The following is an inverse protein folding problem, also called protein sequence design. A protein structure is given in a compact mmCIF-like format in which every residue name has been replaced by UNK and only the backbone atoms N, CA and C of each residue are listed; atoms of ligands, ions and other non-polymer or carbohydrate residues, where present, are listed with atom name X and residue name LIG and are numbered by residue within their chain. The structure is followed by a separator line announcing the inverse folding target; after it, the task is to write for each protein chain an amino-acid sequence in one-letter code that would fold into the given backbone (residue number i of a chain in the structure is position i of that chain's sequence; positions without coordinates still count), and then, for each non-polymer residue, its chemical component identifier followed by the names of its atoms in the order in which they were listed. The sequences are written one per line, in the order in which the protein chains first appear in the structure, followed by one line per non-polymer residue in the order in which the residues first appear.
data_IF_418901254365
#
_entry.id   IF_418901254365
#
_cell.length_a   1.000
_cell.length_b   1.000
_cell.length_c   1.000
_cell.angle_alpha   90.00
_cell.angle_beta   90.00
_cell.angle_gamma   90.00
#
_symmetry.space_group_name_H-M   'P 1'
#
loop_
_entity.id
_entity.type
_entity.pdbx_description
1 polymer ?
#
# COMPACT_ATOMS: atom_id res chain seq x y z
N UNK A 1 -31.44 -42.34 -10.16
CA UNK A 1 -30.82 -42.83 -11.53
C UNK A 1 -30.65 -44.10 -11.98
N UNK A 2 -30.83 -44.47 -13.37
CA UNK A 2 -30.65 -45.78 -14.15
C UNK A 2 -29.18 -45.40 -14.47
N UNK A 3 -28.32 -46.29 -14.95
CA UNK A 3 -27.37 -46.40 -15.63
C UNK A 3 -26.92 -47.14 -16.44
N UNK A 4 -28.11 -47.61 -16.94
CA UNK A 4 -28.59 -48.36 -18.13
C UNK A 4 -28.18 -47.69 -19.39
N UNK A 5 -27.84 -46.58 -19.51
CA UNK A 5 -27.35 -45.37 -21.05
C UNK A 5 -25.78 -45.30 -20.18
N UNK A 6 -25.57 -45.50 -19.55
CA UNK A 6 -23.99 -44.59 -19.30
C UNK A 6 -23.19 -45.31 -20.50
N UNK A 7 -22.27 -44.35 -21.09
CA UNK A 7 -21.18 -45.22 -22.02
C UNK A 7 -20.14 -44.98 -21.33
N UNK A 8 -19.27 -46.08 -21.12
CA UNK A 8 -18.28 -45.60 -20.40
C UNK A 8 -17.16 -44.86 -21.19
N UNK A 9 -17.22 -44.77 -22.93
CA UNK A 9 -16.13 -44.55 -23.84
C UNK A 9 -16.26 -43.25 -23.47
N UNK A 10 -17.06 -42.85 -23.20
CA UNK A 10 -17.41 -40.98 -22.36
C UNK A 10 -17.58 -41.03 -20.63
N UNK A 11 -16.82 -41.76 -20.60
CA UNK A 11 -17.18 -41.23 -18.98
C UNK A 11 -16.62 -40.14 -18.75
N UNK A 12 -15.87 -39.38 -19.42
CA UNK A 12 -15.01 -38.59 -19.08
C UNK A 12 -15.84 -36.84 -19.33
N UNK A 13 -17.00 -37.36 -19.84
CA UNK A 13 -18.16 -36.18 -20.21
C UNK A 13 -18.77 -36.43 -19.08
N UNK A 14 -18.99 -37.02 -18.43
CA UNK A 14 -20.11 -37.59 -17.06
C UNK A 14 -18.92 -37.72 -15.87
N UNK A 15 -17.65 -36.86 -15.87
CA UNK A 15 -16.76 -37.41 -14.44
C UNK A 15 -17.35 -37.50 -13.36
N UNK A 16 -18.27 -36.53 -13.40
CA UNK A 16 -18.97 -37.01 -11.51
C UNK A 16 -19.80 -37.77 -11.31
N UNK A 17 -19.86 -38.65 -12.36
CA UNK A 17 -20.75 -39.73 -11.76
C UNK A 17 -19.73 -41.04 -12.11
N UNK A 18 -18.59 -41.00 -13.30
CA UNK A 18 -18.10 -41.73 -13.52
C UNK A 18 -16.88 -42.25 -12.28
N UNK A 19 -16.49 -41.13 -11.28
CA UNK A 19 -15.83 -40.99 -10.19
C UNK A 19 -16.55 -41.71 -9.02
N UNK A 20 -17.80 -41.43 -9.10
CA UNK A 20 -18.49 -42.12 -7.92
C UNK A 20 -18.74 -43.70 -8.23
N UNK A 21 -18.74 -43.92 -9.47
CA UNK A 21 -19.08 -45.42 -9.88
C UNK A 21 -17.77 -45.96 -9.72
N UNK A 22 -16.58 -45.44 -9.76
CA UNK A 22 -15.03 -46.47 -9.50
C UNK A 22 -15.06 -46.27 -7.73
N UNK A 23 -15.23 -44.57 -7.19
CA UNK A 23 -15.53 -45.22 -5.74
C UNK A 23 -16.30 -46.78 -5.38
N UNK A 24 -17.64 -46.61 -5.72
CA UNK A 24 -18.33 -47.66 -5.14
C UNK A 24 -18.21 -49.08 -5.45
N UNK A 25 -17.25 -48.80 -6.79
CA UNK A 25 -16.50 -50.55 -7.56
C UNK A 25 -15.50 -51.06 -6.48
N UNK A 26 -14.45 -49.85 -6.75
CA UNK A 26 -13.60 -50.23 -5.48
C UNK A 26 -13.69 -50.42 -4.27
N UNK A 27 -14.96 -49.69 -3.32
CA UNK A 27 -15.61 -50.33 -2.05
C UNK A 27 -16.43 -51.63 -2.47
N UNK A 28 -16.89 -52.30 -3.04
CA UNK A 28 -17.25 -53.49 -3.68
C UNK A 28 -19.10 -53.29 -3.23
N UNK A 29 -19.22 -51.87 -3.38
CA UNK A 29 -20.62 -51.29 -3.08
C UNK A 29 -21.82 -51.42 -4.22
N UNK A 30 -20.86 -51.67 -5.09
CA UNK A 30 -21.18 -51.60 -6.67
C UNK A 30 -20.73 -53.04 -6.85
N UNK A 31 -21.50 -54.32 -7.83
CA UNK A 31 -23.16 -53.97 -7.94
C UNK A 31 -23.98 -54.10 -6.41
N UNK A 32 -24.84 -53.70 -6.16
CA UNK A 32 -25.41 -53.80 -4.93
C UNK A 32 -25.53 -55.21 -4.44
N UNK A 33 -25.91 -55.18 -2.85
CA UNK A 33 -25.81 -57.12 -2.31
C UNK A 33 -26.77 -57.90 -3.40
N UNK A 34 -28.44 -57.49 -2.82
CA UNK A 34 -29.17 -58.00 -3.89
C UNK A 34 -29.03 -58.26 -5.32
N UNK A 35 -27.85 -57.86 -5.75
CA UNK A 35 -27.90 -58.07 -7.38
C UNK A 35 -28.03 -59.36 -7.58
N UNK A 36 -28.68 -60.58 -8.31
CA UNK A 36 -28.87 -61.68 -8.21
C UNK A 36 -27.65 -62.20 -9.41
N UNK A 37 -27.24 -61.37 -10.59
CA UNK A 37 -25.80 -61.65 -10.77
C UNK A 37 -24.62 -60.35 -10.33
N UNK A 38 -23.59 -61.21 -9.91
CA UNK A 38 -22.19 -60.14 -9.91
C UNK A 38 -21.79 -60.72 -10.56
N UNK A 39 -20.98 -59.99 -11.71
CA UNK A 39 -19.59 -60.40 -11.96
C UNK A 39 -18.24 -60.72 -10.76
N UNK A 40 -16.98 -61.56 -11.71
CA UNK A 40 -16.43 -62.35 -10.62
C UNK A 40 -15.23 -60.72 -10.45
N UNK A 41 -14.53 -60.67 -9.55
CA UNK A 41 -13.75 -59.69 -8.65
C UNK A 41 -12.56 -59.09 -9.98
N UNK A 42 -12.27 -59.93 -10.83
CA UNK A 42 -11.03 -59.92 -11.97
C UNK A 42 -12.02 -59.06 -13.05
N UNK A 43 -13.12 -59.14 -13.30
CA UNK A 43 -13.81 -58.48 -14.30
C UNK A 43 -14.43 -57.19 -13.68
N UNK A 44 -14.81 -56.99 -12.35
CA UNK A 44 -15.18 -56.07 -11.92
C UNK A 44 -13.80 -54.53 -11.69
N UNK A 45 -12.10 -55.74 -11.52
CA UNK A 45 -11.11 -54.80 -11.61
C UNK A 45 -10.91 -54.20 -12.49
N UNK A 46 -11.13 -55.05 -13.88
CA UNK A 46 -10.87 -54.60 -15.27
C UNK A 46 -11.52 -53.48 -15.40
N UNK A 47 -13.34 -53.74 -15.40
CA UNK A 47 -13.91 -52.25 -15.46
C UNK A 47 -13.66 -51.08 -14.77
N UNK A 48 -12.76 -51.12 -13.26
CA UNK A 48 -12.59 -49.77 -12.56
C UNK A 48 -11.06 -49.82 -13.69
N UNK A 49 -10.29 -50.32 -13.62
CA UNK A 49 -8.78 -49.89 -14.28
C UNK A 49 -9.43 -49.25 -16.03
N UNK A 50 -10.36 -49.46 -16.30
CA UNK A 50 -10.91 -49.43 -17.47
C UNK A 50 -11.35 -47.59 -17.57
N UNK A 51 -12.67 -47.49 -16.54
CA UNK A 51 -13.05 -46.30 -16.18
C UNK A 51 -11.85 -44.86 -15.47
N UNK A 52 -11.08 -45.64 -14.08
CA UNK A 52 -9.78 -44.80 -14.37
C UNK A 52 -9.27 -44.14 -15.36
N UNK A 53 -8.76 -45.48 -16.14
CA UNK A 53 -7.71 -44.70 -17.48
C UNK A 53 -8.56 -43.83 -18.66
N UNK A 54 -9.96 -43.94 -19.04
CA UNK A 54 -10.39 -43.52 -19.40
C UNK A 54 -10.78 -41.51 -18.83
N UNK A 55 -10.91 -41.71 -17.81
CA UNK A 55 -11.14 -40.54 -16.87
C UNK A 55 -9.82 -39.88 -16.90
N UNK A 56 -8.33 -39.92 -16.65
CA UNK A 56 -7.17 -40.30 -16.39
C UNK A 56 -6.62 -39.39 -17.85
N UNK A 57 -7.26 -40.00 -18.95
CA UNK A 57 -6.98 -39.78 -20.18
C UNK A 57 -7.69 -38.24 -20.59
N UNK A 58 -9.55 -38.01 -20.35
CA UNK A 58 -10.05 -37.08 -20.45
C UNK A 58 -9.60 -36.03 -19.96
N UNK A 59 -8.90 -36.26 -18.48
CA UNK A 59 -8.30 -35.10 -17.34
C UNK A 59 -7.25 -34.75 -18.04
N UNK A 60 -6.36 -35.12 -18.67
CA UNK A 60 -5.07 -35.16 -19.25
C UNK A 60 -5.31 -34.35 -20.57
N UNK A 61 -6.48 -34.75 -21.11
CA UNK A 61 -6.34 -34.06 -22.84
C UNK A 61 -7.18 -32.69 -22.09
N UNK A 62 -7.78 -32.41 -21.29
CA UNK A 62 -8.40 -31.26 -20.76
C UNK A 62 -8.27 -31.16 -19.15
N UNK A 63 -7.20 -30.60 -18.74
CA UNK A 63 -7.34 -30.75 -16.81
C UNK A 63 -8.42 -29.58 -16.92
N UNK A 64 -9.07 -29.70 -15.96
CA UNK A 64 -10.03 -28.86 -15.31
C UNK A 64 -9.49 -28.30 -14.20
N UNK A 65 -9.40 -27.26 -13.76
CA UNK A 65 -7.99 -26.45 -13.33
C UNK A 65 -9.30 -25.63 -11.73
N UNK A 66 -11.03 -25.99 -11.87
CA UNK A 66 -11.74 -25.73 -11.31
C UNK A 66 -12.15 -24.48 -11.93
N UNK A 67 -13.03 -23.64 -11.16
CA UNK A 67 -13.62 -22.13 -11.28
C UNK A 67 -12.82 -21.38 -10.06
N UNK A 68 -12.07 -20.51 -9.93
CA UNK A 68 -11.71 -19.09 -9.16
C UNK A 68 -12.27 -17.95 -9.29
N UNK A 69 -12.90 -17.87 -8.05
CA UNK A 69 -13.90 -16.64 -7.90
C UNK A 69 -13.44 -15.05 -8.42
N UNK A 70 -13.64 -14.31 -8.67
CA UNK A 70 -12.66 -12.91 -9.13
C UNK A 70 -12.24 -12.69 -7.68
N UNK A 71 -10.88 -12.35 -7.77
CA UNK A 71 -10.34 -12.00 -6.50
C UNK A 71 -10.08 -10.37 -6.86
N UNK A 72 -9.93 -9.37 -6.14
CA UNK A 72 -10.18 -8.03 -6.36
C UNK A 72 -8.31 -7.68 -5.85
N UNK A 73 -7.59 -6.82 -5.58
CA UNK A 73 -6.37 -6.66 -5.13
C UNK A 73 -6.59 -6.01 -3.67
N UNK A 74 -6.99 -6.62 -2.33
CA UNK A 74 -6.79 -5.95 -1.24
C UNK A 74 -5.74 -4.70 -1.17
N UNK A 75 -6.01 -3.93 0.16
CA UNK A 75 -4.93 -3.00 0.12
C UNK A 75 -3.59 -3.40 0.31
N UNK A 76 -3.05 -4.23 0.70
CA UNK A 76 -1.67 -4.47 0.92
C UNK A 76 -1.54 -4.76 -0.51
N UNK A 77 -2.17 -5.96 -0.97
CA UNK A 77 -1.45 -6.23 -2.56
C UNK A 77 -1.66 -5.02 -3.44
N UNK A 78 -2.72 -4.19 -3.46
CA UNK A 78 -2.73 -3.10 -4.45
C UNK A 78 -1.70 -1.88 -4.18
N UNK A 79 -1.33 -1.91 -2.48
CA UNK A 79 -0.22 -0.88 -2.17
C UNK A 79 1.33 -1.87 -3.50
N UNK A 80 1.65 -3.16 -2.46
CA UNK A 80 2.61 -3.79 -3.45
C UNK A 80 2.66 -3.81 -4.80
N UNK A 81 1.94 -4.17 -5.60
CA UNK A 81 1.27 -3.83 -7.28
C UNK A 81 2.11 -2.52 -7.67
N UNK A 82 1.97 -1.29 -7.01
CA UNK A 82 2.16 -0.11 -7.43
C UNK A 82 4.05 -0.09 -6.79
N UNK A 83 4.09 -0.44 -5.76
CA UNK A 83 5.58 -0.50 -5.74
C UNK A 83 6.16 -1.14 -6.97
N UNK A 84 5.29 -2.29 -7.08
CA UNK A 84 6.30 -3.19 -8.05
C UNK A 84 6.27 -2.72 -9.62
N UNK A 85 5.02 -1.97 -9.79
CA UNK A 85 4.74 -1.44 -11.24
C UNK A 85 5.80 0.18 -11.11
N UNK A 86 5.79 1.00 -10.27
CA UNK A 86 6.22 2.29 -10.38
C UNK A 86 7.22 2.86 -9.31
N UNK A 87 7.46 1.65 -8.27
CA UNK A 87 8.35 2.09 -7.13
C UNK A 87 7.72 3.40 -6.18
N UNK A 88 6.78 3.19 -6.46
CA UNK A 88 5.94 4.42 -5.44
C UNK A 88 5.30 3.82 -3.88
N UNK A 89 5.42 4.34 -2.61
CA UNK A 89 5.01 4.43 -1.58
C UNK A 89 4.02 5.17 -1.31
N UNK A 90 2.41 4.49 -1.28
CA UNK A 90 1.57 5.52 -1.67
C UNK A 90 0.28 4.67 -0.06
N UNK A 91 -0.04 5.47 0.29
CA UNK A 91 -0.78 5.38 1.93
C UNK A 91 -2.26 5.10 0.79
N UNK A 92 -2.32 3.27 0.85
CA UNK A 92 -3.63 3.09 -0.03
C UNK A 92 -5.40 3.32 1.28
N UNK A 93 -5.39 3.45 2.17
CA UNK A 93 -6.25 4.01 3.00
C UNK A 93 -7.40 4.62 2.44
N UNK A 94 -6.72 6.05 2.12
CA UNK A 94 -7.17 7.41 1.53
C UNK A 94 -8.15 7.12 0.50
N UNK A 95 -7.84 6.05 -0.05
CA UNK A 95 -8.71 5.82 -1.85
C UNK A 95 -9.34 4.33 -1.29
N UNK A 96 -8.92 3.13 -0.61
CA UNK A 96 -9.82 1.77 -0.49
C UNK A 96 -10.28 2.03 0.94
N UNK A 97 -11.47 1.55 0.68
CA UNK A 97 -11.71 0.76 2.81
C UNK A 97 -11.86 -0.32 2.75
N UNK A 98 -11.47 -0.39 4.26
CA UNK A 98 -10.89 -1.62 5.08
C UNK A 98 -11.48 -3.00 4.34
N UNK A 99 -10.42 -3.34 3.82
CA UNK A 99 -11.08 -4.95 3.96
C UNK A 99 -11.59 -6.04 4.61
N UNK A 100 -12.73 -7.00 3.94
CA UNK A 100 -13.67 -8.06 4.87
C UNK A 100 -12.46 -8.52 5.48
N UNK A 101 -11.87 -9.41 6.61
CA UNK A 101 -11.85 -10.01 7.46
C UNK A 101 -12.40 -11.44 7.62
N UNK A 102 -11.92 -12.77 6.82
CA UNK A 102 -12.38 -13.93 6.72
C UNK A 102 -12.02 -14.93 7.29
N UNK A 103 -12.30 -15.55 8.20
CA UNK A 103 -11.29 -16.77 8.70
C UNK A 103 -10.00 -16.25 8.97
N UNK A 104 -9.96 -14.93 9.14
CA UNK A 104 -8.65 -14.90 10.07
C UNK A 104 -7.51 -14.04 8.54
N UNK A 105 -8.00 -14.12 7.44
CA UNK A 105 -7.38 -13.86 6.19
C UNK A 105 -8.24 -12.26 5.69
N UNK A 106 -7.34 -11.91 4.99
CA UNK A 106 -7.71 -10.50 4.25
C UNK A 106 -7.71 -10.31 2.98
N UNK A 107 -7.91 -11.72 2.47
CA UNK A 107 -7.29 -12.00 0.88
C UNK A 107 -8.39 -12.92 0.36
N UNK A 108 -9.18 -13.23 0.93
CA UNK A 108 -10.17 -13.92 0.98
C UNK A 108 -11.24 -14.31 -0.13
N UNK A 109 -10.84 -14.62 -1.60
CA UNK A 109 -11.64 -13.91 -2.77
C UNK A 109 -13.30 -14.20 -2.69
N UNK A 110 -14.12 -15.01 -1.73
CA UNK A 110 -15.20 -15.18 -1.76
C UNK A 110 -16.17 -14.46 -1.00
N UNK A 111 -15.19 -13.03 0.20
CA UNK A 111 -15.62 -11.86 0.81
C UNK A 111 -15.31 -10.58 0.30
N UNK A 112 -14.55 -10.86 -0.84
CA UNK A 112 -13.87 -9.84 -1.87
C UNK A 112 -15.12 -9.33 -3.02
N UNK A 113 -16.17 -9.10 -2.87
CA UNK A 113 -17.06 -8.63 -4.14
C UNK A 113 -16.68 -7.18 -4.18
N UNK A 114 -16.48 -6.84 -5.57
CA UNK A 114 -16.35 -6.16 -5.88
C UNK A 114 -17.89 -5.32 -5.83
N UNK A 115 -17.64 -3.61 -5.49
CA UNK A 115 -18.63 -2.48 -5.25
C UNK A 115 -18.22 -1.14 -6.01
N UNK A 116 -19.28 -0.91 -6.52
CA UNK A 116 -19.00 0.71 -7.08
C UNK A 116 -17.82 1.54 -6.36
N UNK A 117 -17.99 1.92 -4.52
CA UNK A 117 -17.25 2.47 -4.12
C UNK A 117 -16.05 2.25 -4.03
N UNK A 118 -15.86 0.61 -4.34
CA UNK A 118 -14.32 0.06 -4.24
C UNK A 118 -13.74 0.69 -5.82
N UNK A 119 -14.35 0.61 -6.66
CA UNK A 119 -14.40 0.84 -8.26
C UNK A 119 -13.54 2.14 -8.40
N UNK A 120 -14.24 3.12 -7.94
CA UNK A 120 -14.37 4.47 -7.75
C UNK A 120 -12.73 4.68 -6.86
N UNK A 121 -12.93 4.08 -5.56
CA UNK A 121 -11.47 3.90 -5.11
C UNK A 121 -10.15 4.03 -6.00
N UNK A 122 -10.43 2.65 -6.76
CA UNK A 122 -9.42 2.10 -7.63
C UNK A 122 -8.84 3.50 -8.56
N UNK A 123 -9.91 3.95 -9.20
CA UNK A 123 -10.01 5.06 -10.11
C UNK A 123 -9.12 6.16 -9.81
N UNK A 124 -9.78 6.92 -8.19
CA UNK A 124 -8.89 7.54 -8.03
C UNK A 124 -7.25 7.60 -7.62
N UNK A 125 -7.47 6.33 -7.21
CA UNK A 125 -6.20 6.02 -6.86
C UNK A 125 -4.99 6.11 -7.68
N UNK A 126 -5.28 5.37 -9.04
CA UNK A 126 -4.63 5.23 -10.08
C UNK A 126 -4.45 6.69 -10.69
N UNK A 127 -5.48 7.41 -10.33
CA UNK A 127 -4.79 9.35 -11.28
C UNK A 127 -4.12 9.52 -10.46
N UNK A 128 -4.15 9.34 -9.15
CA UNK A 128 -3.26 10.09 -7.99
C UNK A 128 -1.69 9.62 -8.33
N UNK A 129 -1.87 8.31 -8.57
CA UNK A 129 -0.58 7.92 -8.93
C UNK A 129 0.20 7.91 -10.03
N UNK A 130 -0.92 8.19 -11.00
CA UNK A 130 0.00 8.34 -12.26
C UNK A 130 0.25 9.66 -12.74
N UNK A 131 -0.06 10.91 -11.59
CA UNK A 131 0.05 11.79 -11.77
C UNK A 131 1.28 12.18 -11.06
N UNK A 132 1.55 11.44 -9.75
CA UNK A 132 2.82 11.04 -8.76
C UNK A 132 3.80 10.78 -10.03
N UNK A 133 3.59 9.40 -10.31
CA UNK A 133 4.93 8.73 -11.16
C UNK A 133 5.52 9.57 -12.37
N UNK A 134 4.58 10.56 -13.00
CA UNK A 134 4.63 11.04 -14.26
C UNK A 134 5.88 12.36 -13.44
N UNK A 135 4.93 12.55 -12.61
CA UNK A 135 5.61 14.26 -11.96
C UNK A 135 4.88 14.95 -12.98
N UNK A 136 4.16 16.06 -12.10
CA UNK A 136 3.27 16.97 -12.64
C UNK A 136 3.82 18.70 -12.78
N UNK A 137 4.27 19.51 -14.14
CA UNK A 137 4.85 20.29 -14.08
C UNK A 137 3.83 21.69 -13.86
N UNK A 138 2.89 21.48 -13.78
CA UNK A 138 1.79 22.54 -13.14
C UNK A 138 1.17 22.21 -12.09
N UNK A 139 1.75 21.30 -11.52
CA UNK A 139 1.16 21.32 -9.45
C UNK A 139 0.61 22.71 -9.18
N UNK A 140 -0.69 22.22 -8.82
CA UNK A 140 -0.99 23.36 -7.96
C UNK A 140 -0.56 23.34 -6.85
N UNK A 141 -0.39 24.31 -5.35
CA UNK A 141 -0.25 24.17 -3.82
C UNK A 141 -1.09 23.38 -3.21
N UNK A 142 -0.97 22.15 -2.93
CA UNK A 142 -1.18 21.25 -2.29
C UNK A 142 -1.05 21.02 -0.57
N UNK A 143 -1.75 20.79 0.56
CA UNK A 143 -1.27 19.93 1.57
C UNK A 143 -1.34 18.91 2.05
N UNK A 144 -0.65 18.10 2.19
CA UNK A 144 -0.31 16.75 2.76
C UNK A 144 -0.46 16.70 4.20
N UNK A 145 -1.04 16.29 4.86
CA UNK A 145 -0.53 15.91 6.43
C UNK A 145 -0.06 14.56 6.87
N UNK A 146 0.28 14.56 7.92
CA UNK A 146 0.89 13.20 8.52
C UNK A 146 0.65 13.68 10.09
N UNK A 147 -0.31 12.81 10.30
CA UNK A 147 -0.55 12.66 11.63
C UNK A 147 0.24 12.07 12.95
N UNK A 148 0.96 12.61 13.47
CA UNK A 148 1.69 11.45 14.69
C UNK A 148 0.40 11.15 15.74
N UNK A 149 0.04 9.86 15.83
CA UNK A 149 -0.84 9.62 16.72
C UNK A 149 -0.39 9.48 18.07
N UNK A 150 -1.22 9.83 19.11
CA UNK A 150 -1.27 10.51 20.80
C UNK A 150 -0.30 9.64 21.57
N UNK A 151 -0.61 8.06 21.22
CA UNK A 151 0.33 6.61 21.59
C UNK A 151 2.10 6.46 20.92
N UNK A 152 1.99 7.19 20.34
CA UNK A 152 2.88 7.34 19.18
C UNK A 152 4.44 8.24 20.48
N UNK A 153 5.65 7.37 21.26
CA UNK A 153 6.42 8.15 22.18
C UNK A 153 7.26 9.06 21.53
N UNK A 154 7.81 10.39 21.96
CA UNK A 154 8.28 11.08 21.17
C UNK A 154 9.66 11.43 21.90
N UNK A 155 9.93 10.58 22.96
CA UNK A 155 10.84 10.48 24.03
C UNK A 155 12.12 10.19 23.52
N UNK A 156 12.20 9.32 22.39
CA UNK A 156 13.28 8.79 21.64
C UNK A 156 13.65 9.18 20.27
N UNK A 157 14.85 8.66 19.58
CA UNK A 157 14.89 8.68 18.17
C UNK A 157 13.96 7.96 17.34
N UNK A 158 13.29 8.48 16.50
CA UNK A 158 12.96 7.49 15.31
C UNK A 158 13.51 7.11 14.54
N UNK A 159 13.12 5.93 13.69
CA UNK A 159 13.49 5.45 12.56
C UNK A 159 13.57 6.19 11.42
N UNK A 160 15.34 5.98 10.93
CA UNK A 160 15.31 6.89 9.79
C UNK A 160 15.96 8.34 10.03
N UNK A 161 15.51 8.75 11.33
CA UNK A 161 15.62 9.81 11.35
C UNK A 161 17.55 10.55 12.03
N UNK A 162 17.74 11.95 11.75
CA UNK A 162 19.17 11.91 12.04
C UNK A 162 19.70 11.65 13.37
N UNK A 163 20.86 11.23 14.01
CA UNK A 163 21.45 10.83 14.54
C UNK A 163 21.15 12.55 16.02
N UNK A 164 21.03 12.44 16.97
CA UNK A 164 21.15 13.32 18.36
C UNK A 164 19.28 14.31 17.93
N UNK A 165 18.37 13.27 17.55
CA UNK A 165 17.26 13.81 17.28
C UNK A 165 16.31 12.82 18.58
N UNK A 166 14.54 13.66 18.66
CA UNK A 166 14.37 12.49 19.58
C UNK A 166 12.96 13.00 18.62
N UNK A 167 12.02 12.10 18.92
CA UNK A 167 10.52 12.13 18.57
C UNK A 167 10.02 12.88 17.04
N UNK A 168 8.93 13.50 17.31
CA UNK A 168 8.48 13.54 15.59
C UNK A 168 7.90 12.74 14.80
N UNK A 169 8.14 12.79 13.55
CA UNK A 169 7.76 11.94 12.39
C UNK A 169 8.98 11.95 11.54
N UNK A 170 8.90 11.07 10.80
CA UNK A 170 9.69 10.90 9.56
C UNK A 170 8.80 9.99 8.61
N UNK A 171 8.47 10.22 7.11
CA UNK A 171 7.81 9.99 6.67
C UNK A 171 8.08 9.86 4.81
N UNK A 172 7.91 8.99 3.98
CA UNK A 172 8.45 9.01 2.93
C UNK A 172 7.12 9.87 2.07
N UNK A 173 7.56 11.02 1.50
CA UNK A 173 6.73 11.97 0.58
C UNK A 173 7.28 12.16 -0.62
N UNK A 174 6.34 12.24 -2.03
CA UNK A 174 6.05 11.88 -3.28
C UNK A 174 6.03 13.60 -3.68
N UNK A 175 6.82 14.51 -3.95
CA UNK A 175 7.10 15.32 -4.56
C UNK A 175 6.75 15.66 -5.86
N UNK A 176 5.25 16.53 -5.95
CA UNK A 176 4.87 16.17 -7.24
C UNK A 176 5.84 16.75 -8.92
N UNK A 177 6.41 17.98 -7.97
CA UNK A 177 7.15 18.57 -8.94
C UNK A 177 8.37 19.06 -8.23
N UNK A 178 9.26 19.34 -8.91
CA UNK A 178 10.85 20.79 -8.49
C UNK A 178 10.27 22.32 -8.16
N UNK A 179 10.18 22.44 -6.76
CA UNK A 179 10.01 23.72 -6.76
C UNK A 179 10.09 24.13 -5.24
N UNK A 180 9.33 25.16 -4.37
CA UNK A 180 9.75 25.68 -3.53
C UNK A 180 8.50 24.86 -2.66
N UNK A 181 8.93 24.36 -1.14
CA UNK A 181 7.87 24.20 -0.46
C UNK A 181 8.04 24.51 1.20
N UNK A 182 6.95 24.56 1.78
CA UNK A 182 6.93 25.12 3.27
C UNK A 182 6.58 23.59 4.34
N UNK A 183 7.34 23.68 5.37
CA UNK A 183 6.70 22.39 6.36
C UNK A 183 6.44 22.75 7.52
N UNK A 184 5.07 22.71 7.80
CA UNK A 184 4.75 23.19 8.79
C UNK A 184 4.32 22.15 10.70
N UNK A 185 4.75 22.31 11.30
CA UNK A 185 4.57 21.55 12.09
C UNK A 185 4.05 22.20 13.19
N UNK A 186 2.66 21.12 13.78
CA UNK A 186 1.91 21.41 14.78
C UNK A 186 2.23 20.62 15.85
N UNK A 187 2.36 21.63 16.97
CA UNK A 187 2.51 21.00 18.37
C UNK A 187 1.76 20.49 19.22
N UNK A 188 1.54 20.25 19.95
CA UNK A 188 0.91 19.59 20.66
C UNK A 188 0.67 20.48 21.97
N UNK A 189 -0.78 20.91 22.02
CA UNK A 189 -1.45 22.04 23.37
C UNK A 189 -1.53 21.27 24.59
N UNK A 190 -1.57 22.02 25.58
CA UNK A 190 -2.12 21.68 27.03
C UNK A 190 -3.38 21.70 26.79
N UNK A 191 -4.43 21.58 28.34
CA UNK A 191 -5.70 21.73 28.03
C UNK A 191 -6.15 23.41 27.82
N UNK A 192 -5.01 24.15 28.35
CA UNK A 192 -5.18 25.49 28.35
C UNK A 192 -4.59 26.16 27.46
N UNK A 193 -4.65 25.29 26.06
CA UNK A 193 -3.81 25.81 24.91
C UNK A 193 -2.53 26.42 24.88
N UNK A 194 -1.76 26.18 26.22
CA UNK A 194 -0.58 26.45 26.12
C UNK A 194 0.40 25.08 25.96
N UNK A 195 1.69 25.42 25.27
CA UNK A 195 2.72 24.34 24.52
C UNK A 195 2.73 23.24 25.60
N UNK A 196 2.55 21.94 24.89
CA UNK A 196 2.78 20.98 26.11
C UNK A 196 4.41 21.02 25.89
N UNK A 197 4.81 20.52 27.69
CA UNK A 197 6.60 19.90 27.33
C UNK A 197 6.98 20.96 27.92
N UNK A 198 6.99 22.47 27.63
CA UNK A 198 7.36 24.29 27.68
C UNK A 198 8.37 24.19 29.07
N UNK A 199 8.08 22.93 29.80
CA UNK A 199 9.12 23.29 30.90
C UNK A 199 10.22 23.43 31.07
N UNK A 200 10.88 22.68 29.60
CA UNK A 200 12.12 22.81 28.88
C UNK A 200 12.58 24.43 28.23
N UNK A 201 14.07 24.53 28.42
CA UNK A 201 14.69 25.88 28.25
C UNK A 201 15.07 26.33 27.03
N UNK A 202 15.49 25.18 26.25
CA UNK A 202 15.74 25.45 24.66
C UNK A 202 14.68 24.75 23.99
N UNK A 203 13.85 24.90 22.66
CA UNK A 203 13.42 23.72 21.96
C UNK A 203 14.19 24.31 20.77
N UNK A 204 14.50 23.06 20.06
CA UNK A 204 14.49 23.08 18.97
C UNK A 204 13.72 21.97 17.96
N UNK A 205 13.60 22.36 16.25
CA UNK A 205 13.44 21.70 15.30
C UNK A 205 14.09 21.59 14.12
N UNK A 206 14.23 20.10 13.82
CA UNK A 206 14.63 20.45 12.71
C UNK A 206 14.06 19.63 11.93
N UNK A 207 14.19 20.26 10.27
CA UNK A 207 13.30 19.50 8.88
C UNK A 207 14.63 18.99 8.37
N UNK A 208 14.87 17.75 8.50
CA UNK A 208 15.55 16.91 7.35
C UNK A 208 15.26 16.58 6.53
N UNK A 209 16.02 16.40 4.69
CA UNK A 209 15.45 15.95 3.77
C UNK A 209 16.66 14.65 3.17
N UNK A 210 15.69 13.81 3.07
CA UNK A 210 17.22 11.97 2.53
C UNK A 210 18.17 12.17 3.96
N UNK A 211 17.80 12.73 4.73
CA UNK A 211 18.87 12.51 5.71
C UNK A 211 20.01 13.87 5.85
N UNK A 212 19.55 15.12 5.46
CA UNK A 212 20.20 16.24 5.20
C UNK A 212 19.73 17.64 5.90
N UNK A 213 20.09 18.14 6.85
CA UNK A 213 19.33 19.13 7.22
C UNK A 213 18.96 20.33 6.37
N UNK A 214 17.57 20.67 6.24
CA UNK A 214 17.12 21.35 5.14
C UNK A 214 16.88 22.62 6.50
N UNK A 215 16.42 22.81 7.22
CA UNK A 215 16.05 23.76 8.26
C UNK A 215 15.95 23.46 9.90
N UNK A 216 16.80 24.54 10.30
CA UNK A 216 16.83 24.42 11.80
C UNK A 216 15.71 25.51 12.49
N UNK A 217 14.98 25.32 13.27
CA UNK A 217 13.89 25.78 14.11
C UNK A 217 13.81 25.86 15.25
N UNK A 218 13.92 27.64 16.03
CA UNK A 218 13.76 27.39 17.28
C UNK A 218 12.42 27.94 17.71
N UNK A 219 11.70 26.86 18.44
CA UNK A 219 10.40 26.92 18.95
C UNK A 219 10.76 26.96 20.10
N UNK A 220 9.05 28.55 20.59
CA UNK A 220 9.30 29.18 21.13
C UNK A 220 8.04 28.50 22.47
N UNK A 221 8.78 28.36 24.03
CA UNK A 221 8.10 27.65 24.85
C UNK A 221 6.62 28.51 25.19
N UNK A 222 6.84 29.57 25.18
CA UNK A 222 5.45 30.33 25.37
C UNK A 222 4.81 30.37 24.42
N UNK A 223 4.44 29.00 22.87
CA UNK A 223 3.51 29.33 22.14
C UNK A 223 2.15 29.00 22.75
N UNK A 224 0.90 29.72 22.24
CA UNK A 224 -0.44 29.60 22.74
C UNK A 224 -1.44 29.13 21.44
N UNK A 225 -2.08 28.39 21.85
CA UNK A 225 -3.41 28.39 20.65
C UNK A 225 -3.90 29.68 20.23
N UNK A 226 -4.16 30.45 21.57
CA UNK A 226 -4.28 31.70 20.93
C UNK A 226 -3.53 32.42 19.81
N UNK A 227 -2.49 32.70 19.69
CA UNK A 227 -1.55 33.39 18.60
C UNK A 227 -2.04 33.44 17.10
N UNK A 228 -2.13 33.74 16.66
CA UNK A 228 -2.18 34.26 15.21
C UNK A 228 -2.08 32.87 14.26
N UNK A 229 -0.93 31.93 14.64
CA UNK A 229 -0.13 30.70 13.92
C UNK A 229 -1.08 29.47 14.61
N UNK A 230 -1.11 29.77 16.30
CA UNK A 230 -1.30 28.91 16.89
C UNK A 230 -0.11 28.35 17.40
N UNK A 231 -0.11 26.81 17.76
CA UNK A 231 0.91 26.20 18.27
C UNK A 231 1.85 25.72 16.86
N UNK A 232 1.80 26.52 15.72
CA UNK A 232 2.09 26.07 14.47
C UNK A 232 3.66 26.35 14.18
N UNK A 233 4.69 25.56 14.38
CA UNK A 233 5.86 26.34 13.65
C UNK A 233 6.28 25.86 12.34
N UNK A 234 6.78 26.79 11.54
CA UNK A 234 6.71 26.82 9.65
C UNK A 234 8.21 26.94 9.27
N UNK A 235 8.74 26.41 8.47
CA UNK A 235 9.92 26.75 7.67
C UNK A 235 9.61 28.34 6.83
N UNK A 236 10.96 28.50 6.76
CA UNK A 236 10.97 29.09 5.13
C UNK A 236 10.59 28.27 3.59
N UNK A 237 10.19 28.82 2.52
CA UNK A 237 10.04 27.76 1.61
C UNK A 237 11.44 27.15 1.26
N UNK A 238 11.42 25.99 1.05
CA UNK A 238 12.84 25.13 0.90
C UNK A 238 12.45 24.58 -0.60
N UNK A 239 13.65 24.67 -1.29
CA UNK A 239 13.52 23.96 -2.83
C UNK A 239 13.74 22.71 -2.71
N UNK A 240 12.74 21.86 -3.18
CA UNK A 240 12.52 20.21 -3.11
C UNK A 240 12.62 19.51 -4.49
N UNK A 241 13.32 18.97 -5.23
CA UNK A 241 13.06 17.89 -6.08
C UNK A 241 12.13 16.53 -6.53
N UNK A 242 11.50 16.69 -7.17
CA UNK A 242 10.31 15.97 -7.30
C UNK A 242 10.65 14.50 -7.19
N UNK A 243 9.96 13.91 -6.82
CA UNK A 243 10.11 12.10 -6.33
C UNK A 243 9.84 12.00 -4.75
N UNK A 244 10.13 10.20 -4.67
CA UNK A 244 9.71 9.83 -3.36
C UNK A 244 11.44 10.31 -2.32
N UNK A 245 11.14 11.45 -1.07
CA UNK A 245 11.84 11.90 -0.78
C UNK A 245 11.63 11.73 0.64
N UNK A 246 12.65 10.80 1.54
CA UNK A 246 12.16 10.90 3.21
C UNK A 246 12.19 12.12 3.81
N UNK A 247 11.45 12.99 4.42
CA UNK A 247 11.40 13.86 4.93
C UNK A 247 11.39 13.73 6.55
N UNK A 248 11.79 14.10 7.78
CA UNK A 248 11.90 14.12 8.63
C UNK A 248 11.75 15.34 9.63
N UNK A 249 10.74 15.79 10.60
CA UNK A 249 10.57 16.40 11.29
C UNK A 249 10.31 16.15 13.07
N UNK A 250 11.77 16.36 13.28
CA UNK A 250 12.59 15.85 14.75
C UNK A 250 12.42 16.81 15.40
N UNK A 251 12.54 16.51 16.94
CA UNK A 251 13.23 17.99 17.90
C UNK A 251 14.63 17.61 17.73
N UNK A 252 15.50 18.27 18.27
CA UNK A 252 17.12 18.32 18.75
C UNK A 252 16.79 17.64 20.28
N UNK A 253 17.54 16.88 20.36
CA UNK A 253 17.93 15.74 21.57
C UNK A 253 19.00 16.75 22.58
N UNK A 254 18.67 17.25 23.29
CA UNK A 254 19.46 18.49 23.89
C UNK A 254 20.55 18.02 25.09
N UNK A 255 19.81 16.88 25.77
CA UNK A 255 20.35 16.05 26.96
C UNK A 255 19.97 14.46 26.47
N UNK A 256 20.57 13.98 27.34
CA UNK A 256 21.20 12.83 27.45
C UNK A 256 21.44 12.14 28.74
N UNK A 257 20.26 11.53 29.69
CA UNK A 257 21.24 11.33 30.88
C UNK A 257 19.43 10.67 31.50
N UNK A 258 20.03 10.48 33.09
CA UNK A 258 18.69 10.13 34.11
C UNK A 258 18.12 11.32 34.11
N UNK A 259 16.45 11.50 33.94
CA UNK A 259 15.88 12.00 34.72
C UNK A 259 15.80 12.04 35.80
N UNK A 260 15.52 12.83 36.82
CA UNK A 260 15.39 12.43 38.34
C UNK A 260 13.89 13.21 38.74
N UNK A 261 12.64 12.79 38.21
CA UNK A 261 11.45 12.90 38.27
C UNK A 261 10.75 12.25 39.64
N UNK A 262 10.01 12.89 40.02
CA UNK A 262 9.14 12.38 41.53
C UNK A 262 8.65 10.69 40.63
N UNK A 263 8.20 10.99 39.40
CA UNK A 263 7.09 10.00 38.65
C UNK A 263 7.78 9.67 37.69
N UNK A 264 8.31 8.56 36.98
CA UNK A 264 8.94 8.63 36.03
C UNK A 264 7.63 8.07 34.89
N UNK A 265 7.43 9.28 33.17
CA UNK A 265 6.53 9.47 32.72
C UNK A 265 6.69 7.60 31.80
N UNK A 266 5.50 7.24 31.66
CA UNK A 266 5.46 5.91 30.97
C UNK A 266 5.65 6.80 29.27
N UNK A 267 6.33 5.66 28.21
CA UNK A 267 6.79 6.36 26.65
C UNK A 267 5.16 7.16 26.46
N UNK A 268 3.26 6.70 26.71
CA UNK A 268 2.83 7.39 26.02
C UNK A 268 2.43 8.48 27.08
N UNK A 269 3.57 9.85 27.04
CA UNK A 269 3.08 10.93 27.67
C UNK A 269 2.36 12.07 27.70
N UNK A 270 1.42 11.80 26.68
CA UNK A 270 0.15 12.20 26.09
C UNK A 270 -1.53 11.86 26.80
N UNK A 271 -0.82 10.62 27.47
CA UNK A 271 -2.50 10.16 27.96
C UNK A 271 -2.86 11.04 28.90
N UNK A 272 -2.26 11.64 29.43
CA UNK A 272 -2.50 13.29 30.37
C UNK A 272 -1.89 14.24 30.03
N UNK A 273 -2.50 15.55 29.46
CA UNK A 273 -1.70 16.51 28.70
C UNK A 273 -1.56 17.64 30.08
N UNK A 274 -2.02 17.64 31.27
CA UNK A 274 -2.00 18.46 32.11
C UNK A 274 -0.61 18.34 32.51
N UNK A 275 -0.04 16.93 33.04
CA UNK A 275 1.43 17.05 33.49
C UNK A 275 2.37 17.56 32.28
N UNK A 276 1.72 18.23 31.49
CA UNK A 276 3.06 18.94 30.36
C UNK A 276 3.39 20.56 30.93
N UNK A 277 2.78 20.78 31.70
CA UNK A 277 3.34 21.81 32.19
C UNK A 277 3.50 21.87 33.94
N UNK A 278 3.88 20.32 34.12
CA UNK A 278 3.60 20.67 35.80
C UNK A 278 5.19 20.49 36.40
N UNK A 279 5.59 20.77 37.63
CA UNK A 279 7.06 20.81 37.74
C UNK A 279 7.15 19.46 39.09
N UNK A 280 8.31 19.40 38.59
CA UNK A 280 8.60 17.80 38.91
C UNK A 280 8.27 16.75 38.60
N UNK A 281 7.79 16.92 37.04
CA UNK A 281 7.90 15.84 35.97
C UNK A 281 8.61 16.40 34.48
N UNK A 282 9.78 15.47 34.11
CA UNK A 282 10.22 16.01 32.94
C UNK A 282 9.11 15.72 31.65
N UNK A 283 8.51 16.66 31.18
CA UNK A 283 7.52 16.23 29.58
C UNK A 283 8.18 17.18 28.60
N UNK A 284 8.41 16.89 27.40
CA UNK A 284 9.38 17.37 26.17
C UNK A 284 8.07 17.50 25.45
N UNK A 285 8.70 18.68 24.91
CA UNK A 285 7.38 18.97 23.45
C UNK A 285 7.15 17.61 22.62
N UNK A 286 5.91 17.86 22.04
CA UNK A 286 5.39 16.81 21.07
C UNK A 286 4.98 17.54 19.89
N UNK A 287 5.57 16.79 18.52
CA UNK A 287 4.58 16.94 17.18
C UNK A 287 3.34 16.37 16.95
N UNK A 288 2.05 16.98 16.71
CA UNK A 288 0.76 16.46 16.58
C UNK A 288 0.76 15.94 15.24
N UNK A 289 1.40 16.76 14.35
CA UNK A 289 0.92 16.87 12.88
C UNK A 289 2.14 17.75 12.12
N UNK A 290 2.55 16.94 10.95
CA UNK A 290 3.43 17.32 10.01
C UNK A 290 2.94 17.96 8.10
N UNK A 291 2.56 19.73 8.21
CA UNK A 291 2.23 18.97 6.86
C UNK A 291 2.94 19.79 5.77
N UNK A 292 3.01 19.41 4.95
CA UNK A 292 4.18 19.49 3.77
C UNK A 292 2.95 20.49 2.62
N UNK A 293 3.07 21.44 2.67
CA UNK A 293 2.78 22.23 1.56
C UNK A 293 3.44 22.83 0.65
N UNK A 294 2.57 23.25 -0.83
CA UNK A 294 3.75 23.31 -2.17
C UNK A 294 3.16 22.48 -3.28
N UNK A 295 3.64 22.20 -4.35
CA UNK A 295 4.85 23.79 -4.28
C UNK A 295 4.33 24.86 -4.58
N UNK A 296 5.01 25.63 -4.69
CA UNK A 296 4.85 27.24 -4.65
C UNK A 296 5.21 27.78 -5.90
N UNK A 297 6.73 27.54 -6.34
CA UNK A 297 7.30 28.17 -6.98
C UNK A 297 7.76 27.14 -8.22
N UNK A 298 6.75 26.19 -9.02
CA UNK A 298 7.21 24.77 -9.60
C UNK A 298 8.31 25.56 -11.08
N UNK A 299 9.48 24.87 -11.17
CA UNK A 299 10.41 24.84 -12.04
C UNK A 299 10.83 23.66 -12.77
N UNK A 300 9.89 22.42 -12.60
CA UNK A 300 10.06 21.58 -13.48
C UNK A 300 9.94 20.27 -12.53
N UNK A 301 10.46 18.87 -13.79
CA UNK A 301 9.91 17.88 -13.21
C UNK A 301 11.71 16.88 -13.48
N UNK A 302 11.87 16.79 -12.02
CA UNK A 302 13.36 16.15 -12.01
C UNK A 302 13.47 14.62 -12.55
N UNK A 303 14.52 14.27 -13.20
CA UNK A 303 14.43 13.07 -13.22
C UNK A 303 14.41 12.08 -11.87
N UNK A 304 13.92 11.16 -11.67
CA UNK A 304 14.29 10.41 -10.62
C UNK A 304 13.59 8.59 -10.71
N UNK A 305 13.97 8.13 -9.87
CA UNK A 305 13.91 6.69 -10.08
C UNK A 305 12.59 5.69 -10.63
N UNK A 306 11.08 7.06 -9.97
CA UNK A 306 9.95 5.81 -10.82
C UNK A 306 10.24 6.53 -11.99
N UNK A 307 10.56 7.56 -12.54
CA UNK A 307 10.34 8.02 -13.82
C UNK A 307 11.51 7.28 -14.63
N UNK A 308 12.66 7.03 -14.48
CA UNK A 308 13.27 6.07 -14.82
C UNK A 308 12.88 4.56 -15.04
N UNK A 309 11.75 4.25 -14.02
CA UNK A 309 11.38 2.77 -14.73
C UNK A 309 9.93 2.93 -15.34
N UNK A 310 9.49 4.55 -15.93
CA UNK A 310 8.63 4.71 -16.74
C UNK A 310 9.15 5.16 -17.81
N UNK A 311 9.69 5.85 -18.19
CA UNK A 311 10.55 6.54 -19.24
C UNK A 311 11.73 5.50 -19.50
N UNK A 312 11.45 4.34 -20.25
CA UNK A 312 12.60 4.02 -20.64
C UNK A 312 13.05 4.12 -22.07
N UNK A 313 12.88 5.46 -22.92
CA UNK A 313 13.38 5.97 -23.89
C UNK A 313 12.56 7.04 -23.48
N UNK A 314 13.64 7.97 -24.56
CA UNK A 314 13.52 9.75 -24.83
C UNK A 314 13.31 10.25 -26.09
N UNK A 315 12.03 10.54 -26.91
CA UNK A 315 12.74 10.72 -27.95
C UNK A 315 12.94 12.07 -28.63
N UNK A 316 14.05 11.95 -29.54
CA UNK A 316 14.62 13.12 -29.93
C UNK A 316 14.75 13.83 -31.37
N UNK A 317 13.82 13.01 -32.02
CA UNK A 317 13.06 13.48 -33.43
C UNK A 317 11.16 13.28 -33.23
N UNK A 318 10.55 13.66 -34.38
CA UNK A 318 9.46 14.02 -33.91
C UNK A 318 8.90 12.30 -33.95
N UNK A 319 9.44 11.61 -35.27
CA UNK A 319 9.41 9.86 -35.79
C UNK A 319 9.55 8.70 -34.43
N UNK A 320 10.16 9.42 -33.57
CA UNK A 320 10.66 8.37 -32.53
C UNK A 320 9.78 8.04 -31.70
N UNK A 321 8.91 9.52 -31.69
CA UNK A 321 7.47 9.77 -30.20
C UNK A 321 6.47 8.27 -30.32
N UNK A 322 6.04 8.14 -31.14
CA UNK A 322 4.98 6.99 -31.21
C UNK A 322 5.67 5.76 -30.79
N UNK A 323 7.00 4.99 -31.80
CA UNK A 323 7.63 3.97 -31.24
C UNK A 323 8.12 4.10 -29.69
N UNK A 324 8.36 5.13 -29.29
CA UNK A 324 9.19 4.70 -28.19
C UNK A 324 7.73 5.40 -26.46
N UNK A 325 6.85 5.85 -27.53
CA UNK A 325 5.35 5.35 -26.64
C UNK A 325 4.71 3.67 -26.82
N UNK A 326 4.71 3.52 -27.58
CA UNK A 326 4.66 2.04 -27.69
C UNK A 326 5.11 0.92 -26.77
N UNK A 327 6.07 1.36 -26.97
CA UNK A 327 7.37 0.18 -26.03
C UNK A 327 7.39 0.35 -24.65
N UNK A 328 6.97 1.72 -24.20
CA UNK A 328 6.93 2.06 -22.68
C UNK A 328 5.24 1.10 -22.32
N UNK A 329 4.41 1.85 -22.94
CA UNK A 329 3.04 0.71 -22.85
C UNK A 329 3.20 -0.83 -22.62
N UNK A 330 3.83 -1.41 -23.80
CA UNK A 330 4.01 -2.54 -23.95
C UNK A 330 4.68 -3.58 -22.49
N UNK A 331 6.40 -2.92 -22.05
CA UNK A 331 6.86 -3.15 -20.83
C UNK A 331 5.38 -2.61 -19.29
N UNK A 332 5.13 -1.51 -19.66
CA UNK A 332 4.34 -1.57 -18.34
C UNK A 332 3.04 -2.31 -18.39
N UNK A 333 2.48 -2.43 -19.70
CA UNK A 333 1.31 -3.62 -19.44
C UNK A 333 1.71 -5.28 -19.20
N UNK A 334 3.20 -5.16 -19.68
CA UNK A 334 3.30 -7.06 -19.60
C UNK A 334 3.74 -7.21 -17.91
N UNK A 335 3.80 -5.75 -17.32
CA UNK A 335 3.97 -6.36 -15.74
C UNK A 335 2.53 -5.73 -15.06
N UNK A 336 1.63 -4.99 -15.15
CA UNK A 336 0.44 -4.82 -15.07
C UNK A 336 -0.58 -5.79 -15.05
N UNK A 337 -0.76 -6.46 -15.87
CA UNK A 337 -1.56 -7.36 -16.64
C UNK A 337 -0.96 -8.83 -16.36
N UNK A 338 -1.80 -9.54 -15.62
CA UNK A 338 -1.24 -10.94 -14.81
C UNK A 338 -1.50 -12.12 -15.78
N UNK A 339 -1.53 -11.11 -17.54
CA UNK A 339 -1.63 -12.29 -18.16
C UNK A 339 -0.44 -11.90 -19.53
N UNK A 340 -0.40 -12.00 -20.93
CA UNK A 340 0.48 -11.72 -21.87
C UNK A 340 -0.65 -10.60 -22.43
N UNK A 341 0.30 -10.09 -22.53
CA UNK A 341 -0.90 -8.87 -23.09
C UNK A 341 -0.70 -9.27 -24.81
N UNK A 342 -1.77 -8.63 -25.32
CA UNK A 342 -1.91 -8.90 -26.62
C UNK A 342 -2.26 -7.35 -27.58
N UNK A 343 -1.80 -7.46 -29.04
CA UNK A 343 -1.92 -6.25 -29.30
C UNK A 343 -3.04 -5.21 -29.42
N UNK A 344 -4.33 -5.79 -29.13
CA UNK A 344 -5.58 -5.23 -29.00
C UNK A 344 -5.09 -4.44 -27.95
N UNK A 345 -5.00 -4.80 -26.27
CA UNK A 345 -4.65 -4.15 -25.24
C UNK A 345 -3.61 -3.25 -25.65
N UNK A 346 -2.34 -3.48 -26.29
CA UNK A 346 -1.35 -2.30 -26.58
C UNK A 346 -2.33 -1.33 -27.68
N UNK A 347 -2.97 -1.49 -28.82
CA UNK A 347 -3.74 -0.96 -29.19
C UNK A 347 -4.49 0.20 -28.70
N UNK A 348 -5.37 -0.10 -27.77
CA UNK A 348 -6.35 0.62 -27.07
C UNK A 348 -5.55 1.09 -26.11
N UNK A 349 -4.74 0.95 -25.32
CA UNK A 349 -3.74 2.20 -24.82
C UNK A 349 -3.01 3.06 -25.30
N UNK A 350 -2.51 3.01 -26.69
CA UNK A 350 -2.37 4.03 -27.70
C UNK A 350 -3.13 4.97 -27.88
N UNK A 351 -4.53 4.54 -28.15
CA UNK A 351 -5.28 5.47 -28.53
C UNK A 351 -5.39 6.62 -27.42
N UNK A 352 -4.85 6.44 -26.41
CA UNK A 352 -4.58 7.63 -25.58
C UNK A 352 -3.95 8.54 -25.50
N UNK A 353 -3.17 7.89 -26.00
CA UNK A 353 -1.57 8.60 -25.90
C UNK A 353 -1.87 9.48 -27.62
N UNK A 354 -2.28 8.90 -28.46
CA UNK A 354 -2.48 9.49 -30.21
C UNK A 354 -3.56 10.98 -29.75
#
# INVERSE_FOLDING_TARGET
MSLTLFDITQAGEHADIAEKMVRKLRTGLMPPREASRKPDAATRGALVTALETTLDAAAAANPNPGRRSFQRLNRAEYAAAIRALVGLDIDVSTYLPADTISASFDNIADVQMPSATVMQGYLRAAAYVSRVAVGDPSADPASTQYEVPRTQSQKGRMEGAPFGTRGGTVVVHNFPADGTYKFQMLLHGEPAGLLFGRTVREIQMEVAIDGERAALLKVDRWLSESDSEGLTVSTAPIYVRAGARRVAATFIQEFEGSEDDLIKPIDHTLADTQIGVGYGVTTLPHLRNLAIVGPFEVTGVSDNPTRRAIFTCRPTAPDEDVPCARRIFERLAAQAYRRPVSAHDLDELMRFYQ
#
